data_IF_650821820349
#
_entry.id   IF_650821820349
#
_cell.length_a   1.000
_cell.length_b   1.000
_cell.length_c   1.000
_cell.angle_alpha   90.00
_cell.angle_beta   90.00
_cell.angle_gamma   90.00
#
_symmetry.space_group_name_H-M   'P 1'
#
loop_
_entity.id
_entity.type
_entity.pdbx_description
1 polymer ?
#
# COMPACT_ATOMS: atom_id res chain seq x y z
N UNK A 1 -0.25 5.66 -12.21
CA UNK A 1 0.47 5.99 -11.21
C UNK A 1 0.26 7.76 -11.15
N UNK A 2 0.90 8.18 -12.24
CA UNK A 2 0.95 9.84 -11.89
C UNK A 2 0.12 10.53 -11.74
N UNK A 3 -1.46 10.11 -11.42
CA UNK A 3 -2.28 11.24 -10.57
C UNK A 3 -2.29 10.43 -9.27
N UNK A 4 -1.63 9.29 -8.67
CA UNK A 4 -1.19 9.40 -6.86
C UNK A 4 -0.78 10.32 -6.64
N UNK A 5 0.80 10.41 -6.97
CA UNK A 5 2.12 10.67 -6.65
C UNK A 5 1.41 12.75 -6.94
N UNK A 6 1.25 12.85 -8.03
CA UNK A 6 0.69 14.45 -7.89
C UNK A 6 -1.06 14.89 -7.09
N UNK A 7 -1.47 13.42 -6.48
CA UNK A 7 -2.47 14.31 -5.49
C UNK A 7 -1.84 14.20 -3.74
N UNK A 8 -0.83 13.18 -3.76
CA UNK A 8 -0.03 13.09 -2.93
C UNK A 8 0.77 14.32 -2.73
N UNK A 9 1.83 14.91 -3.49
CA UNK A 9 2.64 16.01 -3.33
C UNK A 9 1.71 17.21 -3.46
N UNK A 10 0.58 17.14 -3.42
CA UNK A 10 -0.20 18.65 -4.03
C UNK A 10 -1.10 18.55 -2.30
N UNK A 11 -1.18 17.57 -1.88
CA UNK A 11 -2.19 17.52 -0.51
C UNK A 11 -0.69 17.52 0.42
N UNK A 12 0.43 17.12 0.26
CA UNK A 12 1.48 17.33 1.50
C UNK A 12 2.26 19.05 1.22
N UNK A 13 1.87 19.17 0.32
CA UNK A 13 2.20 20.61 -0.20
C UNK A 13 3.89 20.61 -0.40
N UNK A 14 4.45 19.53 -0.60
CA UNK A 14 6.25 19.31 -1.05
C UNK A 14 6.18 18.75 -2.34
N UNK A 15 7.60 19.15 -2.89
CA UNK A 15 8.01 18.40 -4.29
C UNK A 15 8.80 17.15 -3.45
N UNK A 16 8.64 16.29 -4.88
CA UNK A 16 9.32 14.74 -4.79
C UNK A 16 10.62 15.33 -4.09
N UNK A 17 10.79 14.17 -3.06
CA UNK A 17 12.02 14.25 -2.32
C UNK A 17 12.52 15.15 -1.32
N UNK A 18 11.22 16.39 -0.84
CA UNK A 18 11.43 17.05 0.44
C UNK A 18 10.00 16.30 1.26
N UNK A 19 10.99 17.10 2.87
CA UNK A 19 10.14 16.65 3.80
C UNK A 19 8.97 17.60 3.58
N UNK A 20 7.70 17.28 4.51
CA UNK A 20 6.76 18.14 5.03
C UNK A 20 7.17 18.94 6.42
N UNK A 21 6.46 20.33 6.23
CA UNK A 21 6.94 21.02 7.30
C UNK A 21 7.01 20.51 8.83
N UNK A 22 5.65 19.70 8.92
CA UNK A 22 5.27 19.32 10.36
C UNK A 22 6.80 17.70 10.35
N UNK A 23 7.53 17.29 9.60
CA UNK A 23 8.46 16.02 9.97
C UNK A 23 8.10 14.98 9.88
N UNK A 24 7.23 14.83 9.17
CA UNK A 24 6.32 13.49 9.34
C UNK A 24 6.17 12.91 7.63
N UNK A 25 6.86 13.33 6.78
CA UNK A 25 6.01 12.41 5.53
C UNK A 25 7.24 13.37 4.41
N UNK A 26 7.99 12.18 3.41
CA UNK A 26 8.71 12.68 2.29
C UNK A 26 7.73 11.82 1.43
N UNK A 27 7.46 12.24 -0.17
CA UNK A 27 7.56 11.52 -0.82
C UNK A 27 8.44 10.77 -1.97
N UNK A 28 8.52 9.91 -2.36
CA UNK A 28 9.87 9.58 -3.26
C UNK A 28 9.07 8.59 -4.42
N UNK A 29 9.69 8.93 -5.70
CA UNK A 29 9.12 7.99 -6.85
C UNK A 29 10.09 6.54 -6.73
N UNK A 30 9.13 5.46 -7.03
CA UNK A 30 10.51 3.63 -6.75
C UNK A 30 10.07 3.17 -7.79
N UNK A 31 10.60 2.33 -8.32
CA UNK A 31 10.51 1.46 -9.56
C UNK A 31 9.48 0.34 -8.73
N UNK A 32 9.47 -0.55 -9.82
CA UNK A 32 8.52 -2.23 -9.87
C UNK A 32 9.00 -2.63 -7.84
N UNK A 33 7.31 -2.19 -7.27
CA UNK A 33 7.10 -2.82 -6.02
C UNK A 33 6.94 -4.04 -5.94
N UNK A 34 6.68 -4.91 -6.56
CA UNK A 34 5.83 -6.17 -7.04
C UNK A 34 4.52 -6.69 -6.95
N UNK A 35 4.13 -5.33 -6.69
CA UNK A 35 2.73 -5.45 -6.64
C UNK A 35 1.77 -5.31 -7.86
N UNK A 36 2.15 -5.62 -8.99
CA UNK A 36 1.62 -5.22 -10.56
C UNK A 36 0.25 -5.80 -11.20
N UNK A 37 -0.54 -7.06 -9.89
CA UNK A 37 -1.81 -7.06 -10.27
C UNK A 37 -2.69 -6.55 -9.48
N UNK A 38 -2.13 -5.27 -8.23
CA UNK A 38 -3.10 -4.37 -7.46
C UNK A 38 -2.63 -3.29 -7.65
N UNK A 39 -2.18 -3.04 -8.90
CA UNK A 39 -1.65 -1.31 -9.43
C UNK A 39 -3.02 -0.54 -9.37
N UNK A 40 -2.56 0.25 -8.94
CA UNK A 40 -2.14 1.49 -8.91
C UNK A 40 -1.55 1.22 -6.85
N UNK A 41 -0.60 1.10 -6.51
CA UNK A 41 0.19 0.89 -5.21
C UNK A 41 0.94 2.52 -4.24
N UNK A 42 1.02 2.69 -2.84
CA UNK A 42 2.17 3.48 -2.10
C UNK A 42 2.40 2.67 -1.79
N UNK A 43 3.85 2.86 -1.06
CA UNK A 43 4.44 2.10 0.11
C UNK A 43 4.44 3.04 1.28
N UNK A 44 4.68 2.65 2.28
CA UNK A 44 4.85 3.63 3.59
C UNK A 44 5.64 3.07 4.43
N UNK A 45 6.85 3.35 4.52
CA UNK A 45 7.93 3.48 5.56
C UNK A 45 7.55 3.91 6.67
N UNK A 46 6.88 3.60 7.63
CA UNK A 46 7.05 3.85 8.78
C UNK A 46 8.06 4.06 9.48
N UNK A 47 8.73 4.58 10.15
CA UNK A 47 10.00 5.35 11.19
C UNK A 47 9.78 5.43 12.13
N UNK A 48 8.58 5.60 12.55
CA UNK A 48 7.66 5.93 14.11
C UNK A 48 8.16 5.68 15.68
N UNK A 49 9.18 4.40 15.41
CA UNK A 49 9.61 3.61 16.17
C UNK A 49 10.77 3.11 16.13
N UNK A 50 11.33 3.46 15.53
CA UNK A 50 12.78 2.81 15.04
C UNK A 50 12.93 1.86 14.61
N UNK A 51 13.92 0.83 14.97
CA UNK A 51 14.26 -0.31 14.42
C UNK A 51 12.89 -1.37 14.86
N UNK A 52 12.63 -1.46 16.09
CA UNK A 52 11.59 -2.27 16.57
C UNK A 52 10.30 -2.23 16.32
N UNK A 53 9.67 -0.72 15.60
CA UNK A 53 8.17 -0.58 15.45
C UNK A 53 8.58 -0.24 13.62
N UNK A 54 9.21 -0.44 12.82
CA UNK A 54 9.35 -0.15 11.84
C UNK A 54 8.56 -1.27 10.72
N UNK A 55 7.83 -0.81 9.96
CA UNK A 55 7.00 -1.26 9.37
C UNK A 55 7.16 -0.90 7.72
N UNK A 56 7.25 -1.46 6.65
CA UNK A 56 7.05 -1.37 5.33
C UNK A 56 5.98 -2.24 4.70
N UNK A 57 4.84 -1.12 4.50
CA UNK A 57 3.38 -1.37 4.48
C UNK A 57 3.39 -0.95 3.33
N UNK A 58 2.82 -2.32 2.25
CA UNK A 58 2.18 -2.03 0.92
C UNK A 58 0.92 -1.85 1.18
N UNK A 59 0.11 -0.42 0.37
CA UNK A 59 -1.07 0.05 0.08
C UNK A 59 -1.66 -0.25 -1.17
N UNK A 60 -2.08 -1.06 -1.49
CA UNK A 60 -2.75 -1.82 -2.80
C UNK A 60 -3.53 -1.17 -3.72
N UNK A 61 -4.26 -1.12 -4.50
CA UNK A 61 -5.58 -1.12 -5.01
C UNK A 61 -5.90 0.55 -5.13
N UNK A 62 -4.91 1.71 -5.00
CA UNK A 62 -5.31 2.99 -4.02
C UNK A 62 -5.80 3.83 -5.74
N UNK A 63 -6.63 4.60 -4.29
CA UNK A 63 -7.21 5.86 -5.57
C UNK A 63 -6.38 7.14 -5.00
N UNK A 64 -6.65 8.27 -5.48
CA UNK A 64 -5.98 9.57 -5.05
C UNK A 64 -6.96 10.03 -3.49
N UNK A 65 -8.11 9.64 -3.72
CA UNK A 65 -8.80 9.93 -2.16
C UNK A 65 -8.25 8.79 -1.25
N UNK A 66 -7.86 7.68 -1.70
CA UNK A 66 -7.65 6.50 -0.60
C UNK A 66 -6.25 7.06 0.12
N UNK A 67 -5.54 7.25 -0.78
CA UNK A 67 -3.99 7.27 -0.45
C UNK A 67 -4.09 8.69 0.54
N UNK A 68 -4.71 10.06 -0.09
CA UNK A 68 -5.03 11.04 1.27
C UNK A 68 -5.53 10.57 2.45
N UNK A 69 -6.40 9.70 2.39
CA UNK A 69 -7.30 9.31 3.88
C UNK A 69 -6.01 8.18 4.32
N UNK A 70 -5.07 7.46 3.92
CA UNK A 70 -4.49 6.89 4.52
C UNK A 70 -3.02 7.57 5.00
N UNK A 71 -2.44 8.91 4.32
CA UNK A 71 -2.11 9.85 5.10
C UNK A 71 -2.49 10.11 6.27
N UNK A 72 -3.70 11.17 6.02
CA UNK A 72 -3.62 11.66 7.37
C UNK A 72 -4.35 10.30 8.23
N UNK A 73 -4.45 9.13 8.27
CA UNK A 73 -4.78 8.23 9.17
C UNK A 73 -3.76 8.19 9.80
N UNK A 74 -2.67 7.85 8.93
CA UNK A 74 -0.96 7.90 9.52
C UNK A 74 -0.44 9.42 10.56
N UNK A 75 -0.83 10.53 10.07
CA UNK A 75 -0.74 12.12 10.51
C UNK A 75 -1.16 11.63 12.24
N UNK A 76 -2.45 10.94 12.33
CA UNK A 76 -3.07 10.89 13.10
C UNK A 76 -2.50 9.69 14.59
N UNK A 77 -1.32 9.01 13.56
CA UNK A 77 -1.05 8.02 14.49
C UNK A 77 -1.57 6.78 14.66
N UNK A 78 -2.51 6.55 13.90
CA UNK A 78 -3.44 5.44 13.15
C UNK A 78 -2.66 4.42 12.33
N UNK A 79 -2.55 3.29 12.31
CA UNK A 79 -2.05 2.10 11.60
C UNK A 79 -3.19 1.86 10.81
N UNK A 80 -3.23 2.04 9.42
CA UNK A 80 -4.17 1.71 8.82
C UNK A 80 -3.94 0.20 8.30
N UNK A 81 -4.93 -0.83 7.14
CA UNK A 81 -4.85 -1.56 7.07
C UNK A 81 -4.35 -1.37 6.26
N UNK A 82 -3.13 -2.16 5.67
CA UNK A 82 -2.15 -2.54 4.79
C UNK A 82 -2.77 -3.65 3.20
N UNK A 83 -2.24 -3.89 2.32
CA UNK A 83 -3.00 -5.06 1.51
C UNK A 83 -3.61 -4.00 0.50
N UNK A 84 -4.11 -4.83 -0.24
CA UNK A 84 -5.53 -3.95 -1.29
C UNK A 84 -6.29 -3.26 -0.70
N UNK A 85 -6.13 -2.24 -1.27
CA UNK A 85 -7.70 -1.04 -0.55
C UNK A 85 -8.95 -1.50 -1.36
N UNK A 86 -8.86 -2.60 -1.99
CA UNK A 86 -9.51 -2.89 -3.07
C UNK A 86 -10.89 -3.75 -2.21
N UNK A 87 -12.09 -3.70 -1.11
CA UNK A 87 -12.55 -4.89 -0.95
C UNK A 87 -12.97 -6.17 -1.29
N UNK A 88 -13.43 -6.02 -2.86
CA UNK A 88 -13.81 -6.88 -3.60
C UNK A 88 -12.73 -7.89 -4.18
N UNK A 89 -11.93 -7.53 -3.43
CA UNK A 89 -10.41 -8.65 -3.87
C UNK A 89 -9.66 -9.06 -2.96
N UNK A 90 -9.52 -10.06 -2.95
CA UNK A 90 -8.35 -11.07 -1.96
C UNK A 90 -6.84 -11.28 -1.95
N UNK A 91 -6.61 -10.14 -1.28
CA UNK A 91 -4.93 -9.79 -1.68
C UNK A 91 -4.47 -9.66 -3.34
N UNK A 92 -3.96 -10.49 -4.00
CA UNK A 92 -3.70 -10.77 -5.47
C UNK A 92 -4.55 -11.29 -6.14
N UNK A 93 -5.93 -11.78 -5.43
CA UNK A 93 -6.89 -12.60 -6.49
C UNK A 93 -7.37 -11.86 -7.22
N UNK A 94 -8.34 -12.76 -8.56
CA UNK A 94 -9.35 -11.75 -9.22
C UNK A 94 -10.30 -10.80 -8.37
N UNK A 95 -10.48 -9.71 -8.68
CA UNK A 95 -12.31 -9.10 -7.77
C UNK A 95 -13.11 -9.96 -8.81
N UNK A 96 -13.93 -9.70 -7.56
CA UNK A 96 -15.31 -10.25 -7.63
C UNK A 96 -15.04 -12.04 -6.67
N UNK A 97 -13.88 -12.19 -6.57
CA UNK A 97 -13.57 -13.45 -5.77
C UNK A 97 -12.86 -14.51 -6.45
N UNK A 98 -11.82 -15.32 -5.89
CA UNK A 98 -11.20 -16.08 -6.82
C UNK A 98 -11.86 -17.44 -7.96
N UNK A 99 -11.34 -17.26 -9.03
CA UNK A 99 -11.82 -18.13 -9.93
C UNK A 99 -10.88 -19.57 -10.25
N UNK A 100 -9.97 -19.28 -9.08
CA UNK A 100 -9.54 -20.78 -8.66
C UNK A 100 -8.44 -20.88 -7.10
N UNK A 101 -8.58 -22.17 -6.77
CA UNK A 101 -8.24 -22.26 -5.08
C UNK A 101 -9.40 -22.29 -4.32
N UNK A 102 -10.22 -23.17 -4.99
CA UNK A 102 -11.84 -22.73 -4.14
C UNK A 102 -11.84 -24.19 -3.37
N UNK A 103 -11.18 -25.13 -3.69
CA UNK A 103 -11.18 -26.51 -2.87
C UNK A 103 -10.22 -26.04 -1.55
N UNK A 104 -10.58 -27.08 -0.79
CA UNK A 104 -9.74 -27.15 0.84
C UNK A 104 -8.21 -27.21 0.54
N UNK A 105 -6.85 -26.81 0.69
CA UNK A 105 -5.68 -27.24 0.51
C UNK A 105 -5.37 -28.83 1.03
N UNK A 106 -5.13 -30.17 0.36
CA UNK A 106 -4.96 -31.33 0.19
C UNK A 106 -3.07 -31.57 0.02
N UNK A 107 -2.13 -32.28 0.72
CA UNK A 107 -1.53 -32.50 0.38
C UNK A 107 -1.35 -33.70 -1.04
N UNK A 108 -0.58 -33.38 -1.95
CA UNK A 108 -0.73 -34.14 -3.69
C UNK A 108 -0.28 -34.92 -3.08
N UNK A 109 -0.37 -35.77 -3.75
CA UNK A 109 0.09 -37.42 -3.70
C UNK A 109 1.28 -37.34 -3.86
N UNK A 110 2.07 -37.29 -3.14
CA UNK A 110 3.58 -37.47 -3.37
C UNK A 110 3.82 -39.15 -3.52
N UNK A 111 5.08 -39.35 -4.58
CA UNK A 111 5.48 -40.11 -5.23
C UNK A 111 6.50 -40.95 -4.35
N UNK A 112 6.64 -41.93 -3.39
CA UNK A 112 7.88 -42.68 -2.96
C UNK A 112 9.01 -42.42 -3.80
#
# INVERSE_FOLDING_TARGET
SQGIEEALLKHLGVKRNEVTQDGFFSVGEMECMGCCVNAPMITVADYSNGSEGYTYNYFEDVTPEKVIEIVEKLRKGEKPPHGTQNPQQIRNGPEGGNTTLLGEPKPPPCRD
#
